data_IF_810812585635
#
_entry.id   IF_810812585635
#
_cell.length_a   1.000
_cell.length_b   1.000
_cell.length_c   1.000
_cell.angle_alpha   90.00
_cell.angle_beta   90.00
_cell.angle_gamma   90.00
#
_symmetry.space_group_name_H-M   'P 1'
#
loop_
_entity.id
_entity.type
_entity.pdbx_description
1 polymer ?
#
# COMPACT_ATOMS: atom_id res chain seq x y z
N UNK A 1 35.05 -27.60 -17.55
CA UNK A 1 33.94 -26.77 -16.28
C UNK A 1 34.03 -25.58 -16.09
N UNK A 2 33.43 -24.46 -16.31
CA UNK A 2 34.17 -23.20 -16.04
C UNK A 2 32.98 -22.84 -14.94
N UNK A 3 34.00 -22.20 -13.75
CA UNK A 3 33.55 -22.02 -12.20
C UNK A 3 32.67 -21.28 -12.57
N UNK A 4 31.23 -20.66 -12.34
CA UNK A 4 30.59 -19.55 -12.30
C UNK A 4 30.74 -18.69 -11.31
N UNK A 5 31.27 -17.44 -10.89
CA UNK A 5 31.05 -16.70 -9.70
C UNK A 5 30.01 -16.35 -9.14
N UNK A 6 30.00 -17.41 -8.13
CA UNK A 6 28.40 -17.23 -7.29
C UNK A 6 28.56 -15.80 -6.38
N UNK A 7 27.67 -14.79 -6.88
CA UNK A 7 27.46 -13.47 -6.63
C UNK A 7 27.05 -13.61 -5.01
N UNK A 8 27.74 -12.87 -4.24
CA UNK A 8 27.12 -12.96 -3.01
C UNK A 8 26.09 -12.78 -2.30
N UNK A 9 25.62 -13.46 -1.63
CA UNK A 9 24.17 -13.15 -1.26
C UNK A 9 23.73 -12.14 -1.10
N UNK A 10 22.86 -11.41 -1.23
CA UNK A 10 21.95 -10.13 -0.98
C UNK A 10 21.35 -10.25 0.06
N UNK A 11 22.17 -9.63 1.09
CA UNK A 11 21.54 -9.04 2.70
C UNK A 11 19.94 -8.95 2.40
N UNK A 12 19.01 -9.22 2.87
CA UNK A 12 18.15 -8.50 3.05
C UNK A 12 17.89 -7.76 4.13
N UNK A 13 17.52 -6.61 4.30
CA UNK A 13 17.71 -5.23 5.03
C UNK A 13 16.45 -5.66 6.12
N UNK A 14 17.06 -6.06 7.17
CA UNK A 14 15.87 -6.06 8.48
C UNK A 14 15.78 -4.80 8.80
N UNK A 15 14.44 -4.82 9.27
CA UNK A 15 13.65 -3.52 9.67
C UNK A 15 13.55 -3.62 11.49
N UNK A 16 14.30 -3.09 12.34
CA UNK A 16 14.56 -3.45 13.37
C UNK A 16 12.79 -2.16 13.98
N UNK A 17 12.28 -2.88 14.82
CA UNK A 17 10.87 -1.97 16.21
C UNK A 17 11.81 -1.63 17.09
N UNK A 18 11.82 -0.54 17.59
CA UNK A 18 12.16 0.32 18.49
C UNK A 18 10.78 0.93 19.17
N UNK A 19 10.16 -0.14 19.82
CA UNK A 19 8.71 0.32 20.90
C UNK A 19 8.77 1.55 21.23
N UNK A 20 9.95 2.04 22.21
CA UNK A 20 9.86 3.07 22.83
C UNK A 20 9.38 4.70 22.25
N UNK A 21 9.66 4.33 20.92
CA UNK A 21 9.44 5.81 20.32
C UNK A 21 7.82 5.72 19.83
N UNK A 22 6.88 4.95 20.15
CA UNK A 22 5.63 4.60 20.18
C UNK A 22 4.93 4.83 21.23
N UNK A 23 5.62 5.30 22.84
CA UNK A 23 4.89 5.41 23.52
C UNK A 23 4.13 6.45 23.92
N UNK A 24 4.72 7.72 22.92
CA UNK A 24 3.76 8.65 23.39
C UNK A 24 2.54 9.04 22.45
N UNK A 25 2.44 8.44 21.75
CA UNK A 25 1.37 7.99 20.65
C UNK A 25 0.23 7.35 21.71
N UNK A 26 0.35 7.01 23.16
CA UNK A 26 0.08 6.22 23.79
C UNK A 26 -0.62 6.74 25.36
N UNK A 27 -0.05 8.09 25.26
CA UNK A 27 0.03 9.18 26.45
C UNK A 27 -1.73 8.93 27.26
N UNK A 28 -2.27 9.70 26.19
CA UNK A 28 -4.26 9.11 26.62
C UNK A 28 -4.69 7.88 26.71
N UNK A 29 -3.67 6.85 26.60
CA UNK A 29 -4.33 5.69 26.96
C UNK A 29 -4.15 4.79 28.52
N UNK A 30 -5.22 4.88 28.97
CA UNK A 30 -5.50 3.88 30.10
C UNK A 30 -4.96 3.00 30.30
N UNK A 31 -4.50 1.93 29.61
CA UNK A 31 -3.33 0.80 29.43
C UNK A 31 -2.47 0.54 30.14
N UNK A 32 -1.93 -0.75 30.36
CA UNK A 32 -0.83 -0.67 31.34
C UNK A 32 0.16 -0.40 30.20
N UNK A 33 2.08 -0.02 30.46
CA UNK A 33 2.84 -0.11 29.39
C UNK A 33 2.82 -1.63 29.17
N UNK A 34 2.55 -2.80 29.52
CA UNK A 34 2.65 -4.07 28.85
C UNK A 34 1.93 -4.06 28.32
N UNK A 35 0.68 -3.86 28.01
CA UNK A 35 -0.88 -3.75 27.16
C UNK A 35 0.07 -2.66 26.02
N UNK A 36 0.37 -1.43 26.00
CA UNK A 36 0.79 -0.60 24.96
C UNK A 36 2.13 -1.30 24.16
N UNK A 37 2.80 -2.11 24.71
CA UNK A 37 3.99 -3.08 24.32
C UNK A 37 3.75 -4.27 23.06
N UNK A 38 2.64 -5.21 23.85
CA UNK A 38 2.15 -6.18 23.15
C UNK A 38 1.56 -5.28 22.24
N UNK A 39 0.52 -4.30 22.25
CA UNK A 39 -0.14 -3.67 21.36
C UNK A 39 0.76 -3.93 19.91
N UNK A 40 1.84 -2.32 20.27
CA UNK A 40 2.55 -2.37 19.10
C UNK A 40 3.70 -2.70 18.37
N UNK A 41 3.94 -4.54 19.30
CA UNK A 41 4.79 -5.41 19.22
C UNK A 41 3.79 -6.13 17.91
N UNK A 42 2.51 -6.47 18.35
CA UNK A 42 1.23 -7.02 17.63
C UNK A 42 1.08 -6.55 16.34
N UNK A 43 1.34 -4.83 16.19
CA UNK A 43 0.62 -4.10 14.92
C UNK A 43 2.46 -4.60 14.23
N UNK A 44 3.13 -4.38 14.76
CA UNK A 44 4.48 -4.26 13.72
C UNK A 44 4.53 -6.06 13.42
N UNK A 45 3.72 -7.16 14.00
CA UNK A 45 4.03 -8.61 12.74
C UNK A 45 3.26 -8.28 11.97
N UNK A 46 1.56 -7.48 12.15
CA UNK A 46 0.87 -7.57 10.76
C UNK A 46 1.56 -6.49 9.82
N UNK A 47 1.91 -6.02 9.90
CA UNK A 47 2.81 -4.98 8.95
C UNK A 47 4.02 -5.86 8.54
N UNK A 48 4.96 -6.41 9.06
CA UNK A 48 6.12 -7.42 8.39
C UNK A 48 5.75 -8.48 7.98
N UNK A 49 4.25 -8.80 8.01
CA UNK A 49 3.28 -10.11 7.62
C UNK A 49 2.70 -9.56 5.89
N UNK A 50 2.56 -8.44 6.07
CA UNK A 50 2.19 -7.70 4.44
C UNK A 50 3.17 -7.59 3.77
N UNK A 51 4.53 -7.17 4.17
CA UNK A 51 5.56 -6.98 3.78
C UNK A 51 6.18 -8.18 3.14
N UNK A 52 5.86 -9.82 4.25
CA UNK A 52 6.67 -10.79 3.66
C UNK A 52 5.94 -11.60 2.69
N UNK A 53 4.62 -10.97 2.81
CA UNK A 53 3.56 -11.79 1.33
C UNK A 53 4.30 -11.00 -0.32
N UNK A 54 5.27 -10.37 0.44
CA UNK A 54 5.68 -9.09 -0.82
C UNK A 54 4.10 -8.30 -1.15
N UNK A 55 5.08 -7.00 -1.70
CA UNK A 55 4.28 -6.09 -2.53
C UNK A 55 4.00 -6.92 -4.00
N UNK A 56 3.91 -8.52 -3.61
CA UNK A 56 3.49 -9.35 -5.17
C UNK A 56 2.26 -8.89 -5.52
N UNK A 57 1.76 -7.70 -5.95
CA UNK A 57 0.96 -6.96 -6.65
C UNK A 57 1.66 -7.64 -8.14
N UNK A 58 1.60 -8.68 -8.13
CA UNK A 58 1.64 -9.78 -9.61
C UNK A 58 0.09 -9.11 -9.80
N UNK A 59 0.00 -8.35 -10.68
CA UNK A 59 -1.20 -7.71 -11.58
C UNK A 59 -1.94 -8.92 -12.40
N UNK A 60 -2.10 -9.66 -11.12
CA UNK A 60 -3.10 -10.80 -11.73
C UNK A 60 -4.47 -9.86 -12.45
N UNK A 61 -5.14 -10.46 -13.95
CA UNK A 61 -6.35 -9.56 -14.73
C UNK A 61 -7.25 -9.60 -13.53
N UNK A 62 -7.36 -10.15 -12.56
CA UNK A 62 -8.46 -9.72 -11.72
C UNK A 62 -8.20 -8.29 -10.66
N UNK A 63 -6.87 -8.12 -10.30
CA UNK A 63 -6.79 -6.73 -9.67
C UNK A 63 -6.36 -5.41 -10.62
N UNK A 64 -6.74 -6.03 -11.53
CA UNK A 64 -6.34 -4.86 -12.46
C UNK A 64 -7.19 -3.63 -13.01
N UNK A 65 -8.04 -3.16 -11.59
CA UNK A 65 -8.91 -1.99 -12.15
C UNK A 65 -8.68 -1.52 -13.54
N UNK A 66 -10.28 -1.37 -13.97
CA UNK A 66 -10.22 -1.28 -15.50
C UNK A 66 -9.78 0.08 -16.10
N UNK A 67 -8.18 -0.12 -16.75
CA UNK A 67 -7.88 0.98 -17.56
C UNK A 67 -8.88 1.96 -18.37
N UNK A 68 -9.21 2.98 -17.55
CA UNK A 68 -9.77 3.87 -17.64
C UNK A 68 -9.06 4.85 -18.33
N UNK A 69 -9.74 5.17 -19.69
CA UNK A 69 -9.11 6.32 -20.71
C UNK A 69 -9.58 7.41 -20.84
N UNK A 70 -8.91 8.44 -19.44
CA UNK A 70 -9.38 9.67 -19.40
C UNK A 70 -9.36 10.24 -20.45
N UNK A 71 -8.83 10.15 -21.20
CA UNK A 71 -8.90 11.05 -22.65
C UNK A 71 -10.41 10.91 -23.31
N UNK A 72 -10.60 9.46 -23.49
CA UNK A 72 -11.91 9.15 -24.18
C UNK A 72 -13.21 9.62 -23.32
N UNK A 73 -12.85 10.00 -21.82
CA UNK A 73 -13.67 10.16 -20.68
C UNK A 73 -14.35 11.68 -21.03
N UNK A 74 -12.99 12.59 -20.98
CA UNK A 74 -13.02 13.27 -21.17
C UNK A 74 -13.78 14.30 -22.42
N UNK A 75 -13.19 13.44 -23.78
CA UNK A 75 -14.00 13.94 -24.85
C UNK A 75 -15.55 14.11 -24.88
N UNK A 76 -16.35 12.33 -24.65
CA UNK A 76 -17.29 12.42 -24.43
C UNK A 76 -18.37 13.02 -23.80
N UNK A 77 -17.71 13.55 -22.46
CA UNK A 77 -18.34 14.57 -21.59
C UNK A 77 -18.37 15.86 -22.34
N UNK A 78 -17.64 16.30 -22.97
CA UNK A 78 -17.46 17.77 -23.44
C UNK A 78 -17.88 17.76 -24.76
N UNK A 79 -18.22 16.67 -25.45
CA UNK A 79 -18.91 16.33 -26.81
C UNK A 79 -21.58 16.86 -26.00
N UNK A 80 -21.19 16.01 -24.95
CA UNK A 80 -22.59 16.15 -24.32
C UNK A 80 -22.76 17.42 -23.37
N UNK A 81 -21.70 18.43 -23.03
CA UNK A 81 -22.16 19.56 -22.53
C UNK A 81 -22.44 20.47 -23.70
N UNK A 82 -22.75 20.36 -25.32
CA UNK A 82 -23.27 20.96 -26.39
C UNK A 82 -24.42 21.02 -26.86
N UNK A 83 -25.05 19.58 -26.43
CA UNK A 83 -26.65 19.44 -26.87
C UNK A 83 -27.97 19.45 -25.59
N UNK A 84 -27.29 20.36 -24.68
CA UNK A 84 -28.55 20.92 -23.51
C UNK A 84 -28.83 22.37 -23.94
N UNK A 85 -28.90 22.54 -24.91
CA UNK A 85 -28.92 24.04 -25.11
C UNK A 85 -30.74 24.32 -26.29
N UNK A 86 -31.27 23.22 -26.56
CA UNK A 86 -32.35 22.93 -27.56
C UNK A 86 -33.61 22.23 -26.91
N UNK A 87 -34.27 22.08 -26.17
CA UNK A 87 -35.91 21.64 -25.89
C UNK A 87 -36.60 22.45 -25.07
N UNK A 88 -36.32 24.10 -25.40
CA UNK A 88 -37.76 24.69 -24.44
C UNK A 88 -39.01 26.00 -25.76
N UNK A 89 -39.39 25.13 -26.56
CA UNK A 89 -40.95 25.76 -26.92
C UNK A 89 -41.36 24.66 -27.36
#
# INVERSE_FOLDING_TARGET
MKDIPQAPPKTRPSIHLNWQYWLPYFEDSTATEAEKQQLIETLWSIVLAFVDLGWDLNTDPETRGQSLDLTAALRAAVVQSEDTDKEEI
#
